data_IF_500581701893
#
_entry.id   IF_500581701893
#
_cell.length_a   1.000
_cell.length_b   1.000
_cell.length_c   1.000
_cell.angle_alpha   90.00
_cell.angle_beta   90.00
_cell.angle_gamma   90.00
#
_symmetry.space_group_name_H-M   'P 1'
#
loop_
_entity.id
_entity.type
_entity.pdbx_description
1 polymer ?
#
# COMPACT_ATOMS: atom_id res chain seq x y z
N UNK A 1 -18.05 -4.20 2.96
CA UNK A 1 -16.53 -4.44 2.42
C UNK A 1 -15.69 -3.16 2.34
N UNK A 2 -14.50 -3.15 3.28
CA UNK A 2 -13.95 -1.64 3.50
C UNK A 2 -13.32 -1.88 2.77
N UNK A 3 -13.32 -0.65 2.01
CA UNK A 3 -11.78 -0.49 1.15
C UNK A 3 -10.85 0.81 1.54
N UNK A 4 -9.99 0.70 1.66
CA UNK A 4 -8.70 1.68 1.97
C UNK A 4 -8.35 2.94 0.97
N UNK A 5 -8.45 2.53 0.04
CA UNK A 5 -8.17 3.27 -1.21
C UNK A 5 -9.41 3.20 -2.60
N UNK A 6 -9.28 4.35 -3.14
CA UNK A 6 -10.33 4.02 -4.16
C UNK A 6 -9.66 4.17 -5.61
N UNK A 7 -10.75 3.21 -6.88
CA UNK A 7 -9.86 2.86 -8.53
C UNK A 7 -9.47 4.08 -9.10
N UNK A 8 -9.86 5.53 -8.47
CA UNK A 8 -8.94 6.64 -8.90
C UNK A 8 -8.01 6.74 -8.13
N UNK A 9 -7.69 6.26 -7.33
CA UNK A 9 -6.34 6.71 -6.67
C UNK A 9 -5.34 5.21 -7.44
N UNK A 10 -5.36 4.44 -7.78
CA UNK A 10 -5.27 3.37 -8.31
C UNK A 10 -4.69 3.94 -9.49
N UNK A 11 -5.52 4.48 -10.39
CA UNK A 11 -5.33 4.64 -11.78
C UNK A 11 -4.67 5.56 -12.16
N UNK A 12 -4.07 6.82 -10.96
CA UNK A 12 -3.45 7.60 -11.00
C UNK A 12 -1.98 6.93 -11.48
N UNK A 13 -1.51 5.73 -10.96
CA UNK A 13 -0.17 5.23 -11.13
C UNK A 13 -0.36 3.89 -12.21
N UNK A 14 -1.39 3.79 -12.26
CA UNK A 14 -1.62 2.55 -13.19
C UNK A 14 -2.77 2.58 -14.39
N UNK A 15 -2.83 2.31 -15.74
CA UNK A 15 -3.66 2.66 -16.55
C UNK A 15 -3.45 0.89 -17.37
N UNK A 16 -4.34 0.20 -16.47
CA UNK A 16 -4.54 -1.18 -17.32
C UNK A 16 -5.32 -1.32 -18.33
N UNK A 17 -5.36 -1.48 -19.87
CA UNK A 17 -6.03 -1.94 -20.83
C UNK A 17 -7.09 -2.96 -20.88
N UNK A 18 -6.53 -4.10 -20.16
CA UNK A 18 -7.60 -5.41 -19.99
C UNK A 18 -8.40 -5.64 -18.33
N UNK A 19 -7.88 -4.76 -17.38
CA UNK A 19 -8.42 -4.78 -16.30
C UNK A 19 -9.85 -3.64 -16.53
N UNK A 20 -10.79 -4.14 -16.19
CA UNK A 20 -12.17 -3.18 -15.96
C UNK A 20 -12.12 -2.84 -14.78
N UNK A 21 -13.00 -1.61 -14.43
CA UNK A 21 -13.38 -0.99 -12.58
C UNK A 21 -13.24 -1.80 -11.72
N UNK A 22 -14.27 -2.99 -12.20
CA UNK A 22 -14.84 -3.63 -11.20
C UNK A 22 -14.11 -4.40 -10.43
N UNK A 23 -12.96 -5.17 -12.04
CA UNK A 23 -11.77 -6.17 -11.26
C UNK A 23 -11.12 -5.15 -10.73
N UNK A 24 -10.39 -4.36 -10.66
CA UNK A 24 -9.62 -2.91 -9.93
C UNK A 24 -10.49 -2.65 -8.54
N UNK A 25 -11.95 -2.88 -8.60
CA UNK A 25 -12.25 -2.62 -6.74
C UNK A 25 -12.11 -3.84 -6.11
N UNK A 26 -12.42 -5.04 -6.97
CA UNK A 26 -11.61 -6.27 -5.97
C UNK A 26 -10.38 -6.78 -6.08
N UNK A 27 -9.79 -5.90 -7.08
CA UNK A 27 -7.87 -6.05 -6.36
C UNK A 27 -7.71 -4.86 -5.12
N UNK A 28 -8.21 -4.30 -4.99
CA UNK A 28 -8.29 -3.09 -3.68
C UNK A 28 -8.48 -3.36 -2.73
N UNK A 29 -10.14 -4.38 -3.11
CA UNK A 29 -10.77 -4.80 -1.95
C UNK A 29 -9.36 -6.17 -1.06
N UNK A 30 -8.91 -6.41 -2.40
CA UNK A 30 -8.13 -8.30 -1.96
C UNK A 30 -6.63 -7.53 -1.01
N UNK A 31 -6.62 -6.18 -1.29
CA UNK A 31 -4.98 -5.71 -1.09
C UNK A 31 -5.44 -4.59 0.22
N UNK A 32 -6.81 -4.30 0.15
CA UNK A 32 -7.39 -3.45 1.59
C UNK A 32 -7.43 -4.65 2.78
N UNK A 33 -7.70 -5.56 2.48
CA UNK A 33 -8.01 -6.56 3.82
C UNK A 33 -6.38 -7.24 3.79
N UNK A 34 -5.62 -7.38 3.24
CA UNK A 34 -4.12 -7.64 3.33
C UNK A 34 -3.41 -6.40 4.30
N UNK A 35 -3.77 -5.14 3.62
CA UNK A 35 -3.13 -4.41 4.64
C UNK A 35 -3.78 -3.89 5.96
N UNK A 36 -4.92 -4.50 6.08
CA UNK A 36 -5.21 -4.55 7.76
C UNK A 36 -4.92 -5.64 8.71
N UNK A 37 -4.87 -6.57 7.84
CA UNK A 37 -4.37 -7.84 8.18
C UNK A 37 -2.81 -7.80 8.76
N UNK A 38 -2.02 -7.26 7.95
CA UNK A 38 -0.61 -6.94 8.05
C UNK A 38 -0.43 -5.91 9.85
N UNK A 39 -1.33 -4.66 9.31
CA UNK A 39 -1.33 -3.70 10.10
C UNK A 39 -1.55 -3.43 11.58
N UNK A 40 -2.82 -4.83 11.50
CA UNK A 40 -3.69 -5.37 12.68
C UNK A 40 -4.61 -3.90 13.45
N UNK A 41 -4.54 -3.35 12.09
CA UNK A 41 -5.89 -1.96 12.29
C UNK A 41 -7.10 -2.44 11.96
N UNK A 42 -8.25 -1.62 12.26
CA UNK A 42 -9.54 -1.68 12.36
C UNK A 42 -9.71 -1.41 10.60
N UNK A 43 -11.38 -1.67 10.20
CA UNK A 43 -11.65 -1.63 9.24
C UNK A 43 -12.22 -0.12 8.50
N UNK A 44 -12.51 0.48 9.79
CA UNK A 44 -12.50 2.05 10.03
C UNK A 44 -11.64 2.78 9.97
N UNK A 45 -10.42 2.53 9.51
CA UNK A 45 -9.14 2.93 9.66
C UNK A 45 -8.75 4.58 8.95
N UNK A 46 -8.81 5.61 9.04
CA UNK A 46 -8.84 6.67 8.47
C UNK A 46 -7.31 7.13 8.46
N UNK A 47 -6.33 6.02 8.86
CA UNK A 47 -4.90 6.88 8.98
C UNK A 47 -4.45 7.05 7.08
N UNK A 48 -3.40 7.99 7.11
CA UNK A 48 -2.97 8.01 5.81
C UNK A 48 -1.97 7.21 4.65
N UNK A 49 -1.22 6.94 5.99
CA UNK A 49 -0.18 5.40 5.97
C UNK A 49 -0.68 3.99 5.08
N UNK A 50 -1.63 3.55 5.62
CA UNK A 50 -2.75 2.71 5.43
C UNK A 50 -3.35 2.86 4.24
N UNK A 51 -4.24 4.29 3.83
CA UNK A 51 -4.36 4.51 2.84
C UNK A 51 -3.40 4.28 1.69
N UNK A 52 -2.14 4.91 1.90
CA UNK A 52 -0.92 4.56 0.87
C UNK A 52 -0.39 3.79 0.74
N UNK A 53 -0.65 2.71 1.50
CA UNK A 53 -0.18 1.15 1.41
C UNK A 53 -1.34 0.59 0.45
N UNK A 54 -2.60 0.84 0.65
CA UNK A 54 -3.47 0.33 -0.30
C UNK A 54 -3.05 0.23 -1.93
N UNK A 55 -3.12 1.63 -1.85
CA UNK A 55 -2.53 2.14 -3.27
C UNK A 55 -1.61 1.57 -4.06
N UNK A 56 -0.37 1.59 -2.98
CA UNK A 56 1.07 0.81 -3.55
C UNK A 56 0.66 -0.90 -4.08
N UNK A 57 -0.10 -1.88 -2.61
CA UNK A 57 -0.53 -2.88 -2.81
C UNK A 57 -1.52 -3.09 -3.76
N UNK A 58 -2.10 -2.17 -4.33
CA UNK A 58 -2.82 -2.60 -5.53
C UNK A 58 -2.37 -2.12 -6.79
N UNK A 59 -1.69 -1.33 -6.97
CA UNK A 59 -0.99 -1.40 -7.74
C UNK A 59 -0.02 -2.63 -8.35
N UNK A 60 0.71 -3.00 -7.53
CA UNK A 60 1.93 -4.23 -7.47
C UNK A 60 0.84 -4.99 -8.13
N UNK A 61 -0.58 -5.77 -7.16
CA UNK A 61 -1.35 -6.62 -7.72
C UNK A 61 -1.86 -6.35 -9.42
N UNK A 62 -2.08 -5.85 -9.94
CA UNK A 62 -1.97 -4.51 -11.31
C UNK A 62 -1.58 -5.17 -11.82
N UNK A 63 -0.22 -4.38 -11.59
CA UNK A 63 1.19 -4.97 -13.01
C UNK A 63 1.11 -6.35 -12.59
N UNK A 64 1.18 -7.31 -11.62
CA UNK A 64 1.47 -8.54 -11.57
C UNK A 64 0.88 -9.24 -12.74
N UNK A 65 -1.28 -8.76 -12.41
CA UNK A 65 -2.00 -9.34 -13.59
C UNK A 65 -1.77 -8.68 -15.02
N UNK A 66 -1.37 -8.05 -15.50
CA UNK A 66 -0.93 -6.96 -16.27
C UNK A 66 0.35 -7.87 -17.28
N UNK A 67 1.40 -8.49 -16.29
CA UNK A 67 2.22 -9.30 -16.58
C UNK A 67 2.05 -10.57 -17.24
N UNK A 68 0.77 -11.24 -16.43
CA UNK A 68 0.34 -12.44 -16.56
C UNK A 68 -0.42 -12.36 -17.89
N UNK A 69 -1.49 -11.47 -17.61
CA UNK A 69 -2.24 -11.45 -19.27
C UNK A 69 -1.35 -10.80 -20.39
N UNK A 70 0.21 -10.27 -20.21
CA UNK A 70 1.02 -10.38 -21.49
C UNK A 70 0.92 -9.34 -22.07
N UNK A 71 0.22 -8.01 -21.48
CA UNK A 71 0.00 -6.25 -21.89
C UNK A 71 1.66 -5.76 -21.04
N UNK A 72 2.05 -6.41 -20.23
CA UNK A 72 3.86 -5.94 -20.14
C UNK A 72 4.84 -7.09 -20.63
N UNK A 73 4.67 -6.72 -22.05
CA UNK A 73 6.53 -7.64 -22.38
C UNK A 73 7.15 -7.18 -22.15
N UNK A 74 8.07 -8.11 -21.10
CA UNK A 74 9.65 -7.96 -20.66
C UNK A 74 10.64 -6.98 -22.00
N UNK A 75 10.28 -7.75 -23.21
CA UNK A 75 11.08 -6.68 -23.78
C UNK A 75 10.64 -6.94 -25.18
N UNK A 76 10.57 -5.66 -26.00
CA UNK A 76 9.86 -4.87 -27.40
C UNK A 76 10.77 -4.67 -28.00
N UNK A 77 10.99 -5.60 -29.35
CA UNK A 77 11.69 -5.03 -30.41
C UNK A 77 11.41 -4.24 -31.11
N UNK A 78 11.77 -2.63 -31.47
CA UNK A 78 11.56 -1.73 -32.41
C UNK A 78 12.91 -1.89 -33.49
N UNK A 79 12.84 -2.63 -34.55
CA UNK A 79 13.94 -2.57 -35.18
C UNK A 79 14.99 -3.42 -34.74
N UNK A 80 16.09 -2.57 -34.85
CA UNK A 80 17.40 -2.63 -34.29
C UNK A 80 17.38 -2.57 -32.73
N UNK A 81 16.51 -1.68 -31.98
CA UNK A 81 16.28 -1.63 -30.54
C UNK A 81 15.50 -2.58 -30.03
N UNK A 82 16.21 -3.02 -28.70
CA UNK A 82 15.63 -4.05 -27.85
C UNK A 82 15.10 -2.65 -26.25
N UNK A 83 13.44 -2.70 -26.08
CA UNK A 83 13.89 -2.17 -24.98
C UNK A 83 13.43 -3.24 -23.96
N UNK A 84 14.04 -2.92 -23.16
CA UNK A 84 13.83 -4.20 -21.80
C UNK A 84 12.89 -3.10 -20.66
N UNK A 85 11.87 -4.06 -20.11
CA UNK A 85 10.79 -3.31 -19.38
C UNK A 85 10.59 -4.31 -18.22
N UNK A 86 11.48 -3.32 -17.18
CA UNK A 86 11.89 -4.35 -15.82
C UNK A 86 10.39 -4.04 -14.64
N UNK A 87 9.64 -4.88 -15.15
CA UNK A 87 8.28 -4.47 -14.91
C UNK A 87 8.46 -5.22 -13.24
N UNK A 88 9.30 -6.48 -13.10
CA UNK A 88 9.54 -7.13 -11.68
C UNK A 88 10.41 -6.63 -10.76
N UNK A 89 11.17 -5.25 -11.24
CA UNK A 89 11.98 -4.05 -10.57
C UNK A 89 10.15 -3.31 -9.92
N UNK A 90 9.80 -3.09 -10.55
CA UNK A 90 8.30 -2.12 -10.52
C UNK A 90 7.62 -2.59 -9.63
N UNK A 91 7.00 -3.85 -9.43
CA UNK A 91 6.03 -4.59 -8.62
C UNK A 91 6.65 -4.30 -7.79
N UNK A 92 8.13 -5.10 -7.59
CA UNK A 92 9.29 -5.08 -6.04
C UNK A 92 8.85 -3.92 -5.55
N UNK A 93 8.91 -3.02 -6.20
CA UNK A 93 9.43 -1.51 -5.80
C UNK A 93 7.85 -0.78 -5.18
N UNK A 94 6.83 -1.22 -5.80
CA UNK A 94 5.28 -1.11 -5.03
C UNK A 94 5.37 -1.32 -3.90
N UNK A 95 5.54 -3.29 -3.69
CA UNK A 95 5.30 -3.50 -2.61
C UNK A 95 6.17 -3.36 -1.22
N UNK A 96 7.33 -2.99 -1.61
CA UNK A 96 8.70 -2.44 -0.58
C UNK A 96 7.66 -1.12 -0.42
N UNK A 97 7.55 -0.22 -1.09
CA UNK A 97 7.15 0.85 -0.52
C UNK A 97 5.37 0.89 0.38
N UNK A 98 4.76 -0.16 -0.41
CA UNK A 98 3.45 -0.31 1.26
C UNK A 98 3.92 -0.80 1.92
N UNK A 99 4.90 -2.21 2.34
CA UNK A 99 5.28 -2.30 3.11
C UNK A 99 5.66 -1.08 4.35
N UNK A 100 6.39 0.00 3.78
CA UNK A 100 7.37 1.03 4.37
C UNK A 100 6.03 1.59 4.93
N UNK A 101 5.23 1.59 4.50
CA UNK A 101 3.67 2.67 5.02
C UNK A 101 3.00 2.07 6.34
N UNK A 102 2.98 0.52 6.24
CA UNK A 102 2.68 -0.22 7.29
C UNK A 102 3.45 0.03 8.11
N UNK A 103 4.82 -0.27 7.87
CA UNK A 103 5.61 0.33 9.20
C UNK A 103 5.79 1.67 9.57
N UNK A 104 5.75 2.28 8.89
CA UNK A 104 5.22 3.66 9.56
C UNK A 104 4.41 3.95 10.80
N UNK A 105 3.30 3.50 9.85
CA UNK A 105 1.62 3.04 10.94
C UNK A 105 1.97 2.64 11.86
N UNK A 106 2.84 1.46 12.28
CA UNK A 106 3.11 0.59 13.29
C UNK A 106 3.65 1.15 14.12
N UNK A 107 4.84 2.00 13.55
CA UNK A 107 5.73 2.87 14.64
C UNK A 107 4.52 4.26 14.77
N UNK A 108 4.39 4.71 14.17
CA UNK A 108 3.05 5.58 14.72
C UNK A 108 2.32 5.22 16.06
N UNK A 109 1.52 4.17 16.40
CA UNK A 109 0.96 3.36 17.02
C UNK A 109 1.75 2.68 18.38
N UNK A 110 3.07 2.71 18.31
CA UNK A 110 4.16 2.52 19.37
C UNK A 110 4.56 3.47 20.09
N UNK A 111 4.55 4.75 19.55
CA UNK A 111 5.15 6.35 19.67
C UNK A 111 4.01 6.72 21.16
N UNK A 112 3.12 6.42 21.11
CA UNK A 112 1.68 6.97 21.25
C UNK A 112 1.70 6.26 23.15
N UNK A 113 2.06 5.20 23.17
CA UNK A 113 2.06 5.01 24.46
C UNK A 113 2.77 4.75 25.17
N UNK A 114 4.20 4.98 24.76
CA UNK A 114 5.65 5.16 26.19
C UNK A 114 5.49 7.30 26.49
N UNK A 115 4.73 7.83 25.56
CA UNK A 115 4.88 9.28 26.08
C UNK A 115 4.07 9.84 27.38
N UNK A 116 3.12 9.12 28.24
CA UNK A 116 2.76 9.63 29.41
C UNK A 116 2.87 8.84 30.63
N UNK A 117 3.87 7.94 31.49
CA UNK A 117 4.31 8.30 32.35
C UNK A 117 4.88 9.51 33.08
N UNK A 118 4.38 10.09 33.60
CA UNK A 118 4.44 11.62 34.18
C UNK A 118 5.07 11.11 35.38
N UNK A 119 6.37 11.53 35.64
CA UNK A 119 7.14 11.51 37.04
C UNK A 119 5.93 12.59 38.04
N UNK A 120 5.79 11.56 39.08
CA UNK A 120 4.73 12.22 39.95
C UNK A 120 6.22 12.98 40.71
N UNK A 121 5.68 14.32 40.29
CA UNK A 121 6.22 15.69 40.99
C UNK A 121 5.40 15.27 42.59
N UNK A 122 5.94 15.28 43.75
CA UNK A 122 5.56 15.60 45.48
C UNK A 122 5.65 16.37 45.39
N UNK A 123 5.15 18.05 45.51
CA UNK A 123 4.92 18.71 45.63
C UNK A 123 4.89 18.20 47.02
N UNK A 124 5.36 18.89 47.77
CA UNK A 124 5.21 18.32 49.70
C UNK A 124 4.39 19.47 49.92
N UNK A 125 3.54 18.65 51.45
CA UNK A 125 3.20 19.60 52.65
C UNK A 125 3.11 19.38 53.37
N UNK A 126 4.18 19.22 54.53
CA UNK A 126 3.83 18.91 56.29
C UNK A 126 2.72 18.67 56.98
N UNK A 127 2.48 17.55 57.79
CA UNK A 127 2.31 17.75 59.12
C UNK A 127 3.00 17.30 59.99
#
# INVERSE_FOLDING_TARGET
>A
MDMLCSVNEVKVLVDPKSIDDTEIEHIISHASNTVLAQSNAGPDTENSYLKLACVHRSVSLILEKMKYNGELAQQVKFGSETQQNDVEVQIQQHENTALEYIRKYLYTKTRVISGRAGVRTVNGRSV
#
